data_IF_733594639481
#
_entry.id   IF_733594639481
#
_cell.length_a   1.000
_cell.length_b   1.000
_cell.length_c   1.000
_cell.angle_alpha   90.00
_cell.angle_beta   90.00
_cell.angle_gamma   90.00
#
_symmetry.space_group_name_H-M   'P 1'
#
loop_
_entity.id
_entity.type
_entity.pdbx_description
1 polymer ?
#
# COMPACT_ATOMS: atom_id res chain seq x y z
N UNK A 1 -25.28 -15.21 -21.07
CA UNK A 1 -24.88 -15.31 -22.25
C UNK A 1 -22.79 -15.22 -21.79
N UNK A 2 -22.52 -16.11 -22.77
CA UNK A 2 -20.48 -15.80 -22.50
C UNK A 2 -20.22 -15.06 -23.62
N UNK A 3 -19.81 -14.04 -23.13
CA UNK A 3 -18.66 -13.12 -24.35
C UNK A 3 -17.55 -13.89 -25.09
N UNK A 4 -17.37 -14.22 -24.30
CA UNK A 4 -15.89 -15.58 -25.17
C UNK A 4 -16.38 -16.31 -26.46
N UNK A 5 -17.64 -16.53 -26.41
CA UNK A 5 -18.17 -16.82 -27.73
C UNK A 5 -18.83 -16.14 -28.87
N UNK A 6 -18.67 -14.58 -28.89
CA UNK A 6 -19.08 -13.77 -29.79
C UNK A 6 -17.98 -14.02 -31.43
N UNK A 7 -18.68 -14.43 -32.19
CA UNK A 7 -18.07 -14.55 -33.50
C UNK A 7 -18.10 -12.44 -33.73
N UNK A 8 -17.19 -11.95 -33.77
CA UNK A 8 -17.07 -10.57 -34.21
C UNK A 8 -16.99 -10.63 -35.68
N UNK A 9 -18.11 -10.59 -36.89
CA UNK A 9 -18.06 -10.52 -38.11
C UNK A 9 -18.08 -9.51 -38.43
N UNK A 10 -17.21 -9.11 -39.01
CA UNK A 10 -16.90 -7.13 -40.10
C UNK A 10 -17.10 -6.32 -38.56
N UNK A 11 -16.42 -5.95 -37.74
CA UNK A 11 -16.28 -5.22 -36.59
C UNK A 11 -15.81 -3.82 -37.28
N UNK A 12 -16.27 -2.78 -37.58
CA UNK A 12 -15.80 -1.77 -38.06
C UNK A 12 -15.67 -0.51 -36.32
N UNK A 13 -14.62 -0.52 -36.12
CA UNK A 13 -13.72 0.31 -35.17
C UNK A 13 -13.51 1.80 -35.71
N UNK A 14 -14.53 2.73 -35.05
CA UNK A 14 -14.39 4.58 -35.71
C UNK A 14 -13.04 4.86 -35.14
N UNK A 15 -11.89 4.91 -35.76
CA UNK A 15 -10.20 5.46 -35.28
C UNK A 15 -10.47 6.65 -34.98
N UNK A 16 -11.22 7.50 -35.84
CA UNK A 16 -11.18 9.16 -36.05
C UNK A 16 -12.14 9.96 -34.76
N UNK A 17 -13.37 8.72 -34.10
CA UNK A 17 -13.97 9.44 -32.95
C UNK A 17 -13.52 8.85 -31.60
N UNK A 18 -13.47 7.70 -32.03
CA UNK A 18 -13.29 7.13 -30.70
C UNK A 18 -12.04 6.85 -29.92
N UNK A 19 -11.72 8.17 -29.00
CA UNK A 19 -10.38 8.01 -28.11
C UNK A 19 -10.56 7.19 -27.08
N UNK A 20 -9.27 6.55 -26.86
CA UNK A 20 -9.18 5.12 -25.99
C UNK A 20 -9.53 5.44 -24.00
N UNK A 21 -9.31 7.05 -24.35
CA UNK A 21 -9.47 7.44 -23.15
C UNK A 21 -10.97 7.99 -22.42
N UNK A 22 -11.78 8.16 -23.55
CA UNK A 22 -12.97 8.46 -23.66
C UNK A 22 -13.79 7.13 -23.13
N UNK A 23 -13.41 6.16 -24.10
CA UNK A 23 -14.15 4.92 -23.71
C UNK A 23 -13.56 4.12 -22.11
N UNK A 24 -12.59 4.31 -22.10
CA UNK A 24 -11.98 4.39 -20.24
C UNK A 24 -13.24 5.01 -19.69
N UNK A 25 -13.32 6.24 -20.09
CA UNK A 25 -14.17 7.49 -18.88
C UNK A 25 -15.44 6.61 -18.93
N UNK A 26 -16.02 6.31 -20.03
CA UNK A 26 -17.45 5.41 -20.32
C UNK A 26 -18.17 4.49 -19.54
N UNK A 27 -16.99 3.55 -19.86
CA UNK A 27 -16.92 2.29 -19.05
C UNK A 27 -16.53 2.72 -17.48
N UNK A 28 -15.42 3.29 -17.07
CA UNK A 28 -15.76 3.65 -15.49
C UNK A 28 -17.07 4.76 -15.19
N UNK A 29 -17.52 5.29 -15.90
CA UNK A 29 -19.21 5.83 -15.67
C UNK A 29 -20.13 4.55 -15.67
N UNK A 30 -20.04 4.13 -15.94
CA UNK A 30 -21.06 2.73 -15.78
C UNK A 30 -20.71 1.93 -14.99
N UNK A 31 -19.74 2.04 -13.84
CA UNK A 31 -19.32 1.31 -12.96
C UNK A 31 -19.10 -0.16 -13.73
N UNK A 32 -18.26 -0.26 -14.37
CA UNK A 32 -17.56 -1.80 -15.19
C UNK A 32 -16.83 -1.90 -14.37
N UNK A 33 -16.08 -2.62 -13.55
CA UNK A 33 -14.79 -2.91 -12.85
C UNK A 33 -14.50 -4.24 -12.96
N UNK A 34 -12.85 -4.42 -13.95
CA UNK A 34 -12.44 -3.75 -14.32
C UNK A 34 -11.86 -3.39 -15.63
N UNK A 35 -12.12 -2.37 -15.53
CA UNK A 35 -12.48 -1.13 -17.38
C UNK A 35 -11.36 -1.35 -18.55
N UNK A 36 -10.31 -1.12 -17.91
CA UNK A 36 -9.00 -1.19 -18.40
C UNK A 36 -8.70 -2.76 -18.55
N UNK A 37 -9.11 -3.74 -17.98
CA UNK A 37 -8.54 -5.09 -18.03
C UNK A 37 -9.50 -5.36 -19.60
N UNK A 38 -11.02 -5.41 -19.32
CA UNK A 38 -12.32 -5.33 -20.10
C UNK A 38 -11.69 -4.43 -21.69
N UNK A 39 -11.41 -3.75 -21.77
CA UNK A 39 -10.66 -2.76 -23.06
C UNK A 39 -9.66 -3.88 -23.30
N UNK A 40 -8.93 -4.58 -22.70
CA UNK A 40 -7.29 -4.78 -23.02
C UNK A 40 -7.60 -6.12 -23.98
N UNK A 41 -8.70 -6.54 -23.12
CA UNK A 41 -9.20 -7.94 -23.60
C UNK A 41 -10.01 -8.24 -24.92
N UNK A 42 -10.96 -7.08 -25.15
CA UNK A 42 -11.45 -6.67 -26.43
C UNK A 42 -10.11 -6.63 -27.22
N UNK A 43 -9.64 -5.66 -27.24
CA UNK A 43 -8.67 -5.46 -28.09
C UNK A 43 -7.64 -6.24 -28.63
N UNK A 44 -7.52 -7.45 -27.64
CA UNK A 44 -6.64 -8.87 -27.76
C UNK A 44 -7.57 -9.48 -28.71
N UNK A 45 -9.21 -9.86 -28.66
CA UNK A 45 -9.76 -10.68 -29.64
C UNK A 45 -9.94 -9.95 -30.82
N UNK A 46 -10.27 -8.83 -30.94
CA UNK A 46 -10.19 -8.25 -32.10
C UNK A 46 -8.87 -8.34 -33.21
N UNK A 47 -7.88 -7.98 -32.16
CA UNK A 47 -6.49 -8.28 -32.91
C UNK A 47 -6.51 -9.45 -33.66
N UNK A 48 -6.84 -11.40 -33.09
CA UNK A 48 -6.74 -12.41 -33.05
C UNK A 48 -8.03 -12.15 -34.81
N UNK A 49 -9.36 -11.98 -34.29
CA UNK A 49 -9.99 -12.28 -35.47
C UNK A 49 -9.33 -11.53 -36.68
N UNK A 50 -9.08 -10.06 -36.37
CA UNK A 50 -8.57 -9.21 -37.44
C UNK A 50 -7.37 -10.62 -38.43
N UNK A 51 -6.58 -11.19 -37.86
CA UNK A 51 -5.63 -11.77 -37.90
C UNK A 51 -6.17 -12.92 -38.86
N UNK A 52 -7.02 -13.67 -38.49
CA UNK A 52 -7.53 -14.40 -39.16
C UNK A 52 -8.43 -14.45 -40.17
N UNK A 53 -8.98 -13.02 -40.55
CA UNK A 53 -9.60 -12.29 -41.85
C UNK A 53 -8.32 -11.85 -42.27
N UNK A 54 -6.90 -12.41 -42.75
CA UNK A 54 -6.26 -11.73 -43.14
C UNK A 54 -6.11 -9.73 -43.25
N UNK A 55 -6.23 -9.43 -42.40
CA UNK A 55 -6.62 -7.85 -42.06
C UNK A 55 -5.33 -7.82 -41.39
N UNK A 56 -4.08 -7.43 -41.30
CA UNK A 56 -3.28 -7.28 -40.95
C UNK A 56 -2.85 -5.91 -40.40
N UNK A 57 -3.07 -4.70 -40.87
CA UNK A 57 -3.09 -3.55 -40.56
C UNK A 57 -4.03 -3.41 -39.04
N UNK A 58 -5.33 -3.76 -39.20
CA UNK A 58 -5.93 -3.77 -38.11
C UNK A 58 -5.74 -4.33 -36.81
N UNK A 59 -5.21 -5.57 -37.25
CA UNK A 59 -4.32 -6.34 -36.09
C UNK A 59 -3.21 -5.76 -35.29
N UNK A 60 -2.73 -4.99 -36.31
CA UNK A 60 -1.70 -4.16 -35.78
C UNK A 60 -1.69 -3.03 -34.75
N UNK A 61 -2.74 -2.22 -35.63
CA UNK A 61 -3.75 -1.18 -34.28
C UNK A 61 -4.32 -1.66 -33.27
N UNK A 62 -5.02 -2.68 -32.83
CA UNK A 62 -5.79 -3.38 -32.23
C UNK A 62 -4.62 -3.80 -30.87
N UNK A 63 -3.57 -4.55 -31.21
CA UNK A 63 -2.30 -4.61 -30.78
C UNK A 63 -1.93 -3.32 -29.68
N UNK A 64 -1.78 -2.61 -30.61
CA UNK A 64 -0.99 -1.17 -30.02
C UNK A 64 -2.26 -0.97 -29.20
N UNK A 65 -3.14 -0.63 -29.29
CA UNK A 65 -4.22 0.22 -28.49
C UNK A 65 -4.26 -0.88 -27.22
N UNK A 66 -4.50 -2.20 -27.12
CA UNK A 66 -3.73 -2.86 -25.82
C UNK A 66 -2.69 -2.79 -24.69
N UNK A 67 -1.91 -2.26 -25.77
CA UNK A 67 -0.67 -1.50 -25.18
C UNK A 67 -0.89 -0.36 -24.60
N UNK A 68 -1.34 0.38 -25.41
CA UNK A 68 -1.79 1.86 -24.53
C UNK A 68 -2.62 1.98 -23.50
N UNK A 69 -3.77 0.63 -23.33
CA UNK A 69 -4.90 0.86 -22.01
C UNK A 69 -4.13 -0.26 -20.98
N UNK A 70 -2.60 -0.63 -21.11
CA UNK A 70 -1.77 -1.03 -20.13
C UNK A 70 -1.23 0.18 -19.45
N UNK A 71 -0.83 0.80 -20.21
CA UNK A 71 -0.06 2.09 -20.01
C UNK A 71 -0.81 2.94 -19.20
N UNK A 72 -1.67 3.36 -19.72
CA UNK A 72 -2.54 4.18 -19.10
C UNK A 72 -3.59 3.90 -17.80
N UNK A 73 -3.25 2.24 -17.66
CA UNK A 73 -3.86 1.64 -16.09
C UNK A 73 -2.40 1.85 -15.04
N UNK A 74 -1.40 1.56 -15.50
CA UNK A 74 -0.25 1.84 -14.77
C UNK A 74 0.23 3.68 -14.47
N UNK A 75 -0.60 4.05 -15.62
CA UNK A 75 0.06 6.02 -15.15
C UNK A 75 -1.21 6.20 -14.31
N UNK A 76 -2.27 5.95 -14.54
CA UNK A 76 -3.42 6.08 -13.83
C UNK A 76 -3.05 5.94 -12.26
N UNK A 77 -3.02 4.79 -11.80
CA UNK A 77 -2.53 4.86 -10.53
C UNK A 77 -0.70 5.11 -9.98
N UNK A 78 -0.41 5.47 -10.56
CA UNK A 78 0.60 6.16 -10.01
C UNK A 78 0.59 7.65 -9.77
N UNK A 79 -0.29 8.19 -10.64
CA UNK A 79 -1.15 9.70 -10.80
C UNK A 79 -1.72 9.92 -9.51
N UNK A 80 -2.69 8.89 -9.23
CA UNK A 80 -3.62 9.27 -7.84
C UNK A 80 -2.51 8.64 -6.72
N UNK A 81 -1.43 7.91 -6.76
CA UNK A 81 -0.66 7.81 -5.64
C UNK A 81 0.46 9.00 -4.88
N UNK A 82 0.73 9.90 -6.25
CA UNK A 82 1.50 11.01 -6.38
C UNK A 82 0.19 11.94 -5.68
N UNK A 83 -0.25 12.17 -6.57
CA UNK A 83 -1.47 13.53 -5.95
C UNK A 83 -1.75 13.37 -4.31
N UNK A 84 -1.89 11.89 -4.17
CA UNK A 84 -2.06 11.09 -2.38
C UNK A 84 -0.98 11.42 -1.40
N UNK A 85 0.19 11.47 -1.98
CA UNK A 85 1.22 11.71 -1.07
C UNK A 85 2.15 13.24 -1.52
N UNK A 86 1.24 14.05 -2.56
CA UNK A 86 1.61 15.25 -2.58
C UNK A 86 1.11 16.30 -1.48
N UNK A 87 -0.49 15.50 -1.54
CA UNK A 87 -1.38 16.23 -0.70
C UNK A 87 -0.59 15.67 0.61
N UNK A 88 -0.72 14.55 0.94
CA UNK A 88 -0.30 14.19 2.67
C UNK A 88 1.13 15.21 2.73
N UNK A 89 2.37 15.26 1.70
CA UNK A 89 3.44 15.96 1.76
C UNK A 89 3.01 17.30 2.72
N UNK A 90 1.86 17.91 1.69
CA UNK A 90 1.59 19.62 1.80
C UNK A 90 1.10 19.36 3.17
N UNK A 91 0.12 18.10 3.47
CA UNK A 91 -0.34 18.45 5.17
C UNK A 91 0.27 18.40 5.61
N UNK A 92 1.81 17.49 6.20
CA UNK A 92 2.80 17.49 6.79
C UNK A 92 3.21 19.03 6.70
N UNK A 93 4.35 18.76 5.61
CA UNK A 93 4.71 20.64 5.54
C UNK A 93 4.12 21.54 6.22
N UNK A 94 2.90 22.03 5.82
CA UNK A 94 2.20 22.86 5.70
C UNK A 94 1.25 22.85 7.24
N UNK A 95 0.78 22.02 7.80
CA UNK A 95 0.12 21.55 8.75
C UNK A 95 0.81 21.80 10.35
N UNK A 96 2.14 21.93 10.17
CA UNK A 96 3.40 21.66 11.48
C UNK A 96 3.35 23.33 11.73
N UNK A 97 2.93 24.23 11.23
CA UNK A 97 3.08 25.47 11.33
C UNK A 97 1.89 26.35 11.96
N UNK A 98 0.74 25.76 11.23
CA UNK A 98 -0.72 26.21 11.83
C UNK A 98 -1.44 25.86 12.88
N UNK A 99 -1.55 24.38 13.40
CA UNK A 99 -2.42 23.48 14.74
C UNK A 99 -1.35 22.43 15.35
N UNK A 100 -0.70 22.72 16.46
CA UNK A 100 0.01 21.87 17.03
C UNK A 100 -0.82 20.87 17.96
N UNK A 101 -2.01 20.73 17.55
CA UNK A 101 -2.79 19.42 17.95
C UNK A 101 -2.78 18.66 17.02
N UNK A 102 -2.67 18.94 15.54
CA UNK A 102 -2.14 17.72 13.97
C UNK A 102 -0.69 16.98 14.59
N UNK A 103 0.26 17.86 15.08
CA UNK A 103 1.08 16.94 15.45
C UNK A 103 1.12 16.43 16.66
N UNK A 104 0.48 16.61 17.85
CA UNK A 104 0.04 15.62 18.59
C UNK A 104 -0.73 14.54 18.05
N UNK A 105 -2.04 14.60 17.24
CA UNK A 105 -2.57 13.64 16.43
C UNK A 105 -1.40 12.74 15.75
N UNK A 106 -0.40 13.33 14.92
CA UNK A 106 0.46 12.14 14.34
C UNK A 106 0.81 11.35 15.11
N UNK A 107 1.62 12.21 16.46
CA UNK A 107 2.63 11.14 17.33
C UNK A 107 1.45 10.38 17.90
N UNK A 108 0.17 10.30 18.09
CA UNK A 108 -0.66 9.22 18.79
C UNK A 108 -0.54 8.44 17.88
N UNK A 109 -1.14 8.63 16.61
CA UNK A 109 -1.48 7.87 15.50
C UNK A 109 -0.13 6.84 15.18
N UNK A 110 0.93 7.47 15.35
CA UNK A 110 2.16 6.63 14.80
C UNK A 110 2.34 5.62 15.86
N UNK A 111 2.13 6.09 17.66
CA UNK A 111 2.16 5.32 18.52
C UNK A 111 1.01 3.86 18.78
N UNK A 112 -0.22 4.23 18.39
CA UNK A 112 -1.79 3.63 18.02
C UNK A 112 -0.77 2.05 17.19
N UNK A 113 -0.52 2.87 15.90
CA UNK A 113 0.00 2.32 14.53
C UNK A 113 1.06 1.16 15.01
N UNK A 114 2.45 1.20 15.88
CA UNK A 114 3.50 0.95 15.78
C UNK A 114 2.93 -0.17 17.14
N UNK A 115 1.74 0.07 18.32
CA UNK A 115 1.64 -0.62 18.81
C UNK A 115 0.78 -1.65 18.48
N UNK A 116 -0.58 -1.67 17.66
CA UNK A 116 -1.18 -2.34 16.40
C UNK A 116 0.14 -3.42 15.99
N UNK A 117 0.67 -2.50 15.38
CA UNK A 117 1.64 -3.75 14.04
C UNK A 117 2.96 -5.09 15.48
N UNK A 118 2.87 -4.27 16.76
CA UNK A 118 3.10 -5.53 17.09
C UNK A 118 2.28 -6.17 17.99
N UNK A 119 1.03 -6.27 18.37
CA UNK A 119 -0.06 -7.20 18.34
C UNK A 119 0.08 -8.24 16.65
N UNK A 120 0.75 -8.16 15.69
CA UNK A 120 0.82 -8.91 14.82
C UNK A 120 1.96 -9.96 14.48
N UNK A 121 3.12 -8.97 15.08
CA UNK A 121 4.45 -9.47 14.79
C UNK A 121 4.75 -10.35 16.06
N UNK A 122 5.84 -11.13 16.11
CA UNK A 122 6.14 -12.17 17.14
C UNK A 122 7.50 -11.35 17.63
N UNK A 123 7.31 -11.03 18.74
CA UNK A 123 8.33 -10.66 19.62
C UNK A 123 8.82 -12.06 21.06
N UNK A 124 8.62 -12.91 20.92
CA UNK A 124 9.13 -13.73 21.95
C UNK A 124 9.68 -15.28 21.51
N UNK A 125 10.63 -15.27 21.66
CA UNK A 125 11.09 -16.75 22.10
C UNK A 125 11.00 -16.80 23.33
N UNK A 126 10.34 -18.35 23.97
CA UNK A 126 9.85 -18.57 24.81
C UNK A 126 11.59 -18.87 25.59
N UNK A 127 11.17 -18.07 26.39
CA UNK A 127 12.60 -18.22 28.01
C UNK A 127 12.27 -19.71 28.54
N UNK A 128 12.14 -20.86 28.79
CA UNK A 128 11.96 -21.94 29.21
C UNK A 128 12.60 -21.53 30.80
N UNK A 129 11.79 -21.60 31.92
CA UNK A 129 12.51 -21.70 33.19
C UNK A 129 12.28 -23.56 32.95
N UNK A 130 13.80 -24.22 32.60
CA UNK A 130 13.72 -25.47 32.87
C UNK A 130 13.28 -26.34 33.52
N UNK A 131 12.63 -27.22 32.77
CA UNK A 131 12.83 -28.86 33.25
C UNK A 131 11.33 -29.49 32.23
N UNK A 132 12.37 -30.09 30.71
CA UNK A 132 11.72 -31.09 29.92
C UNK A 132 11.63 -31.61 28.89
N UNK A 133 12.56 -31.95 28.13
CA UNK A 133 13.12 -32.70 26.76
C UNK A 133 11.88 -32.16 26.25
N UNK A 134 10.89 -32.48 26.26
CA UNK A 134 9.92 -32.01 25.32
C UNK A 134 9.57 -30.91 24.88
N UNK A 135 9.74 -29.50 26.00
CA UNK A 135 9.43 -28.17 25.72
C UNK A 135 10.64 -27.62 24.98
N UNK A 136 12.06 -28.45 24.95
CA UNK A 136 12.89 -28.07 23.85
C UNK A 136 12.95 -28.27 23.04
N UNK A 137 11.85 -29.35 22.12
CA UNK A 137 12.13 -29.79 21.18
C UNK A 137 10.92 -28.86 20.19
N UNK A 138 9.53 -28.25 21.01
CA UNK A 138 8.74 -27.49 21.00
C UNK A 138 9.53 -25.78 20.63
N UNK A 139 10.39 -25.58 21.49
CA UNK A 139 11.19 -24.23 21.47
C UNK A 139 11.92 -24.25 19.86
N UNK A 140 12.57 -25.04 19.48
CA UNK A 140 12.73 -25.12 18.16
C UNK A 140 11.60 -25.14 16.81
N UNK A 141 10.59 -25.13 17.18
CA UNK A 141 9.62 -25.29 15.69
C UNK A 141 8.89 -23.79 16.13
N UNK A 142 8.86 -23.12 17.28
CA UNK A 142 8.57 -21.35 17.30
C UNK A 142 9.45 -20.63 16.27
N UNK A 143 9.17 -20.49 15.29
CA UNK A 143 10.24 -19.13 14.76
C UNK A 143 9.38 -18.56 14.16
N UNK A 144 8.42 -18.31 14.49
CA UNK A 144 6.70 -17.00 14.42
C UNK A 144 6.70 -16.38 15.86
N UNK A 145 7.33 -16.54 17.11
CA UNK A 145 7.58 -15.87 17.52
C UNK A 145 5.78 -15.48 18.39
N UNK A 146 5.58 -15.35 20.12
CA UNK A 146 4.10 -14.81 19.76
C UNK A 146 3.97 -13.22 19.52
N UNK A 147 3.11 -13.13 19.06
CA UNK A 147 2.65 -11.80 19.59
C UNK A 147 2.46 -10.87 20.90
N UNK A 148 2.64 -9.84 21.04
CA UNK A 148 2.20 -8.90 22.36
C UNK A 148 1.21 -8.95 22.42
N UNK A 149 0.99 -9.03 23.82
CA UNK A 149 -0.66 -8.41 24.30
C UNK A 149 -0.89 -6.95 24.11
N UNK A 150 -2.25 -6.29 23.47
CA UNK A 150 -2.33 -5.36 23.34
C UNK A 150 -1.93 -4.14 24.73
N UNK A 151 -2.02 -4.54 25.24
CA UNK A 151 -1.54 -3.46 26.82
C UNK A 151 0.10 -3.56 26.74
N UNK A 152 0.61 -4.60 26.39
CA UNK A 152 2.06 -4.74 26.63
C UNK A 152 3.09 -4.04 25.45
N UNK A 153 2.05 -4.15 24.18
CA UNK A 153 2.49 -3.77 22.86
C UNK A 153 2.04 -2.04 23.03
N UNK A 154 1.45 -1.37 24.17
CA UNK A 154 1.21 0.44 24.16
C UNK A 154 2.17 0.46 25.09
N UNK A 155 3.03 -0.01 26.22
CA UNK A 155 3.78 0.07 26.74
C UNK A 155 5.36 -0.12 26.30
N UNK A 156 5.11 -1.07 25.26
CA UNK A 156 6.45 -1.39 24.72
C UNK A 156 6.62 -0.27 23.64
N UNK A 157 5.91 -0.04 22.32
CA UNK A 157 5.88 1.47 21.40
C UNK A 157 6.19 2.50 22.36
N UNK A 158 6.23 2.77 23.71
CA UNK A 158 6.12 3.77 24.50
C UNK A 158 8.06 4.47 24.81
N UNK A 159 8.13 2.92 25.20
CA UNK A 159 9.36 2.15 25.46
C UNK A 159 10.43 2.87 24.42
N UNK A 160 9.98 2.17 22.86
CA UNK A 160 10.92 2.38 21.85
C UNK A 160 11.24 4.02 21.46
N UNK A 161 9.76 4.49 21.65
CA UNK A 161 9.77 6.30 21.46
C UNK A 161 10.58 6.99 22.29
N UNK A 162 10.66 6.36 23.40
CA UNK A 162 11.46 7.55 24.73
C UNK A 162 12.79 7.16 25.04
N UNK A 163 13.47 5.89 23.31
CA UNK A 163 14.65 5.44 23.74
C UNK A 163 14.78 4.79 24.85
N UNK A 164 14.10 4.54 25.64
CA UNK A 164 14.08 3.40 26.68
C UNK A 164 14.53 1.74 25.83
N UNK A 165 15.32 1.00 26.33
CA UNK A 165 15.52 -0.45 25.98
C UNK A 165 14.57 -1.45 26.28
N UNK A 166 13.58 -1.43 26.42
CA UNK A 166 12.42 -2.05 26.94
C UNK A 166 12.71 -3.47 26.33
N UNK A 167 12.46 -4.53 27.39
CA UNK A 167 12.72 -5.53 27.19
C UNK A 167 11.19 -6.83 26.49
N UNK A 168 10.75 -7.48 25.86
CA UNK A 168 11.62 -8.69 24.87
C UNK A 168 12.48 -7.80 23.56
N UNK A 169 13.27 -8.07 23.19
CA UNK A 169 14.15 -8.61 21.72
C UNK A 169 13.76 -8.70 20.81
N UNK A 170 13.58 -8.10 19.74
CA UNK A 170 12.94 -8.47 18.43
C UNK A 170 13.41 -10.06 18.35
N UNK A 171 12.69 -11.14 18.03
CA UNK A 171 13.21 -12.38 17.16
C UNK A 171 13.01 -12.26 15.75
N UNK A 172 12.49 -11.60 15.43
CA UNK A 172 12.30 -11.85 14.04
C UNK A 172 12.63 -10.80 13.27
N UNK A 173 12.94 -10.56 11.85
CA UNK A 173 13.89 -9.52 10.87
C UNK A 173 12.40 -8.59 10.79
N UNK A 174 11.44 -9.15 11.15
CA UNK A 174 9.83 -7.85 10.88
C UNK A 174 9.92 -7.43 12.15
N UNK A 175 9.94 -7.91 12.99
CA UNK A 175 10.12 -6.76 14.39
C UNK A 175 11.12 -6.35 14.73
N UNK A 176 12.43 -6.25 14.35
CA UNK A 176 13.61 -5.43 13.99
C UNK A 176 13.53 -4.73 13.21
N UNK A 177 12.89 -4.30 12.14
CA UNK A 177 12.72 -3.54 11.14
C UNK A 177 11.86 -2.24 11.89
N UNK A 178 11.11 -2.68 12.46
CA UNK A 178 9.58 -2.20 12.92
C UNK A 178 10.24 -1.33 14.19
N UNK A 179 10.93 -1.48 14.78
CA UNK A 179 11.56 -1.57 16.15
C UNK A 179 12.60 -0.36 15.50
N UNK A 180 13.27 -0.43 14.53
CA UNK A 180 14.55 0.46 13.77
C UNK A 180 13.98 1.60 13.03
N UNK A 181 12.43 1.35 12.80
CA UNK A 181 11.81 2.50 12.33
C UNK A 181 11.37 3.23 13.20
N UNK A 182 10.37 2.56 14.45
CA UNK A 182 10.18 3.14 15.39
C UNK A 182 10.75 4.08 16.42
N UNK A 183 12.41 3.92 16.53
CA UNK A 183 13.38 4.33 17.03
C UNK A 183 13.77 6.05 16.33
N UNK A 184 13.49 5.55 15.63
CA UNK A 184 13.96 6.87 14.22
C UNK A 184 12.55 7.91 14.30
N UNK A 185 11.49 7.47 13.92
CA UNK A 185 10.03 8.17 13.63
C UNK A 185 9.91 8.56 15.21
N UNK A 186 9.76 8.25 16.41
CA UNK A 186 9.58 8.81 17.64
C UNK A 186 9.99 9.94 17.90
N UNK A 187 11.56 10.11 18.05
CA UNK A 187 12.02 11.41 18.38
C UNK A 187 11.92 12.69 17.40
N UNK A 188 11.83 12.08 16.02
CA UNK A 188 11.81 12.72 15.02
C UNK A 188 10.61 13.73 15.08
N UNK A 189 9.47 13.35 14.89
CA UNK A 189 8.02 13.55 15.49
C UNK A 189 7.71 14.11 16.87
N UNK A 190 8.72 13.88 17.80
CA UNK A 190 8.34 14.71 19.44
C UNK A 190 9.34 15.52 19.09
N UNK A 191 10.42 15.97 18.36
CA UNK A 191 11.49 17.36 18.12
C UNK A 191 10.60 18.25 17.32
N UNK A 192 9.42 17.97 16.18
CA UNK A 192 8.76 18.70 15.61
C UNK A 192 7.66 18.85 16.48
N UNK A 193 7.14 18.02 16.94
CA UNK A 193 6.14 18.97 18.49
C UNK A 193 6.69 19.52 19.11
N UNK A 194 7.59 19.85 19.87
CA UNK A 194 8.48 20.37 20.76
C UNK A 194 8.78 21.97 19.61
N UNK A 195 9.04 21.73 18.65
CA UNK A 195 9.45 22.94 17.49
C UNK A 195 8.05 23.89 17.55
N UNK A 196 7.19 23.14 17.51
CA UNK A 196 5.46 23.40 17.01
C UNK A 196 4.71 24.23 17.87
N UNK A 197 4.85 23.41 19.46
CA UNK A 197 4.80 24.02 20.68
C UNK A 197 5.47 25.55 20.61
N UNK A 198 7.24 25.79 20.42
CA UNK A 198 7.75 26.81 20.77
C UNK A 198 7.42 27.56 19.58
N UNK A 199 6.96 27.22 18.16
CA UNK A 199 6.57 28.65 17.19
C UNK A 199 5.35 28.96 17.85
N UNK A 200 4.48 28.25 18.39
CA UNK A 200 3.14 28.65 18.78
C UNK A 200 3.29 29.81 19.96
N UNK A 201 3.93 29.22 21.27
CA UNK A 201 3.77 30.15 22.37
C UNK A 201 4.93 31.81 21.77
N UNK A 202 6.18 31.34 21.38
CA UNK A 202 6.95 32.72 21.32
C UNK A 202 5.87 33.96 19.95
N UNK A 203 4.98 33.39 19.68
CA UNK A 203 4.18 34.28 18.73
C UNK A 203 3.32 35.70 19.56
#
# INVERSE_FOLDING_TARGET
MDSRKFEFIAVEWNWHNVKIKQEIKSLQSKNISPAHHLLELACRSLALNAEENHRYERASRFRYMAMEVRRLEGWQGWRNFASWMLNWGYLLASGYGERVGQAFLMLLGIWLLAAALYTQVGFARWEPRIATEKEAAAARRDEVGEPLRPSRALTYSLGVMTLQKPEPHPATNAAQSLVMLETILGPVQAALLALAIRRKFMR
#
